data_IF_161750595873
#
_entry.id   IF_161750595873
#
_cell.length_a   1.000
_cell.length_b   1.000
_cell.length_c   1.000
_cell.angle_alpha   90.00
_cell.angle_beta   90.00
_cell.angle_gamma   90.00
#
_symmetry.space_group_name_H-M   'P 1'
#
loop_
_entity.id
_entity.type
_entity.pdbx_description
1 polymer ?
#
# COMPACT_ATOMS: atom_id res chain seq x y z
N UNK A 1 11.52 -1.73 -8.60
CA UNK A 1 10.68 -1.62 -9.40
C UNK A 1 9.74 -2.48 -8.29
N UNK A 2 8.31 -2.89 -8.58
CA UNK A 2 7.17 -3.61 -7.98
C UNK A 2 6.94 -4.66 -9.16
N UNK A 3 6.37 -5.67 -8.74
CA UNK A 3 6.07 -7.07 -9.79
C UNK A 3 5.11 -8.06 -8.77
N UNK A 4 4.14 -8.41 -9.85
CA UNK A 4 3.30 -9.39 -9.43
C UNK A 4 1.99 -9.49 -10.01
N UNK A 5 1.01 -9.61 -10.33
CA UNK A 5 -0.62 -9.94 -10.82
C UNK A 5 -1.52 -8.76 -9.74
N UNK A 6 -2.19 -7.80 -10.83
CA UNK A 6 -3.18 -7.35 -9.63
C UNK A 6 -4.31 -7.54 -10.33
N UNK A 7 -5.41 -8.10 -9.13
CA UNK A 7 -6.81 -8.42 -9.65
C UNK A 7 -7.46 -7.54 -9.40
N UNK A 8 -8.50 -6.99 -9.77
CA UNK A 8 -9.48 -5.75 -8.68
C UNK A 8 -11.17 -6.47 -9.53
N UNK A 9 -11.66 -6.68 -7.97
CA UNK A 9 -12.96 -7.06 -8.06
C UNK A 9 -13.94 -6.18 -7.82
N UNK A 10 -14.62 -5.91 -8.70
CA UNK A 10 -15.63 -4.40 -8.32
C UNK A 10 -17.21 -5.51 -8.27
N UNK A 11 -17.53 -4.77 -6.74
CA UNK A 11 -18.54 -4.76 -6.28
C UNK A 11 -19.83 -4.29 -7.12
N UNK A 12 -19.56 -2.59 -7.03
CA UNK A 12 -20.68 -1.83 -6.76
C UNK A 12 -19.90 -0.82 -7.86
N UNK A 13 -20.29 -0.32 -9.17
CA UNK A 13 -19.54 1.25 -9.97
C UNK A 13 -20.77 1.98 -10.11
N UNK A 14 -21.26 2.88 -10.04
CA UNK A 14 -21.86 4.24 -10.78
C UNK A 14 -20.86 5.18 -11.01
N UNK A 15 -20.85 5.47 -12.29
CA UNK A 15 -20.16 6.73 -12.87
C UNK A 15 -20.47 8.21 -12.27
N UNK A 16 -19.52 8.94 -12.14
CA UNK A 16 -19.87 10.37 -11.58
C UNK A 16 -18.58 11.01 -12.01
N UNK A 17 -18.51 11.82 -12.43
CA UNK A 17 -17.05 13.02 -13.34
C UNK A 17 -16.36 12.96 -11.49
N UNK A 18 -15.33 13.52 -11.64
CA UNK A 18 -14.35 12.59 -12.68
C UNK A 18 -14.29 11.75 -13.10
N UNK A 19 -14.90 10.53 -11.37
CA UNK A 19 -14.09 9.04 -10.96
C UNK A 19 -14.99 8.29 -11.01
N UNK A 20 -16.13 8.48 -9.92
CA UNK A 20 -17.29 7.59 -9.98
C UNK A 20 -18.02 9.25 -8.96
N UNK A 21 -19.86 8.14 -8.99
CA UNK A 21 -20.42 8.87 -8.12
C UNK A 21 -20.27 7.99 -6.58
N UNK A 22 -20.37 6.24 -7.29
CA UNK A 22 -20.50 5.59 -5.83
C UNK A 22 -19.31 4.59 -6.33
N UNK A 23 -18.85 3.84 -6.11
CA UNK A 23 -18.00 2.45 -6.33
C UNK A 23 -17.08 1.77 -4.86
N UNK A 24 -17.34 0.92 -5.03
CA UNK A 24 -16.62 -0.61 -3.77
C UNK A 24 -16.16 -1.52 -4.57
N UNK A 25 -15.42 -2.18 -4.17
CA UNK A 25 -14.69 -3.50 -4.18
C UNK A 25 -12.64 -3.69 -3.25
N UNK A 26 -12.55 -4.50 -4.24
CA UNK A 26 -11.61 -5.01 -3.64
C UNK A 26 -10.40 -5.40 -4.63
N UNK A 27 -8.95 -5.36 -3.75
CA UNK A 27 -7.74 -5.07 -4.85
C UNK A 27 -7.04 -6.56 -4.20
N UNK A 28 -6.36 -7.28 -5.07
CA UNK A 28 -5.63 -8.47 -4.87
C UNK A 28 -4.33 -7.87 -5.69
N UNK A 29 -2.83 -7.93 -4.94
CA UNK A 29 -1.83 -8.12 -5.60
C UNK A 29 -1.07 -9.26 -4.79
N UNK A 30 -1.03 -10.21 -5.60
CA UNK A 30 -0.59 -11.63 -5.83
C UNK A 30 0.78 -11.84 -6.28
N UNK A 31 1.61 -12.56 -5.80
CA UNK A 31 2.75 -12.83 -6.05
C UNK A 31 3.84 -11.31 -6.62
N UNK A 32 3.48 -10.53 -5.16
CA UNK A 32 3.88 -9.11 -5.04
C UNK A 32 5.30 -9.19 -4.22
N UNK A 33 6.33 -8.30 -5.25
CA UNK A 33 7.39 -8.49 -5.10
C UNK A 33 8.18 -7.10 -5.19
N UNK A 34 8.55 -6.64 -4.31
CA UNK A 34 9.36 -4.77 -4.08
C UNK A 34 11.00 -5.40 -4.71
N UNK A 35 11.45 -4.99 -5.82
CA UNK A 35 13.03 -4.97 -6.13
C UNK A 35 13.34 -3.63 -6.05
N UNK A 36 14.90 -3.37 -5.67
CA UNK A 36 15.55 -2.30 -5.44
C UNK A 36 17.40 -2.96 -5.72
N UNK A 37 18.59 -2.02 -6.03
CA UNK A 37 19.13 -2.34 -5.96
C UNK A 37 19.79 -3.13 -4.44
N UNK A 38 19.55 -2.83 -3.54
CA UNK A 38 19.78 -3.16 -2.19
C UNK A 38 19.10 -4.14 -2.21
N UNK A 39 18.43 -4.73 -2.30
CA UNK A 39 17.73 -6.38 -2.26
C UNK A 39 16.19 -6.72 -2.85
N UNK A 40 15.80 -7.47 -2.36
CA UNK A 40 14.12 -7.47 -3.34
C UNK A 40 13.32 -7.89 -1.44
N UNK A 41 12.17 -7.83 -1.32
CA UNK A 41 11.50 -7.92 -0.76
C UNK A 41 10.39 -8.60 -0.95
N UNK A 42 9.75 -9.65 -0.50
CA UNK A 42 8.84 -10.57 -0.95
C UNK A 42 7.12 -10.33 -0.34
N UNK A 43 5.99 -9.72 -0.29
CA UNK A 43 5.24 -9.25 0.19
C UNK A 43 3.84 -10.54 0.08
N UNK A 44 4.25 -11.36 -0.61
CA UNK A 44 3.09 -12.29 -0.96
C UNK A 44 1.96 -11.47 -1.53
N UNK A 45 0.55 -12.04 -0.93
CA UNK A 45 0.01 -11.34 -1.53
C UNK A 45 -1.05 -10.24 -0.50
N UNK A 46 -1.12 -9.02 -1.09
CA UNK A 46 -1.66 -7.64 -0.87
C UNK A 46 -3.19 -8.03 -0.96
N UNK A 47 -3.85 -7.61 -0.06
CA UNK A 47 -5.42 -7.18 -0.22
C UNK A 47 -5.59 -6.22 0.62
N UNK A 48 -6.48 -5.26 -0.62
CA UNK A 48 -7.16 -3.87 -0.19
C UNK A 48 -8.90 -4.17 -0.33
N UNK A 49 -9.38 -3.33 0.01
CA UNK A 49 -10.80 -2.58 0.35
C UNK A 49 -10.35 -1.31 -0.77
N UNK A 50 -11.47 -1.15 -1.38
CA UNK A 50 -11.42 0.51 -2.29
C UNK A 50 -12.97 0.85 -2.35
N UNK A 51 -12.85 2.00 -1.34
CA UNK A 51 -14.14 2.73 -2.09
C UNK A 51 -14.15 3.96 -2.74
N UNK A 52 -15.32 4.45 -3.51
CA UNK A 52 -15.01 6.09 -3.88
C UNK A 52 -16.56 6.15 -3.79
N UNK A 53 -16.66 7.68 -3.00
CA UNK A 53 -17.85 8.48 -3.02
C UNK A 53 -17.41 10.28 -3.46
N UNK A 54 -18.31 10.39 -4.45
CA UNK A 54 -18.60 11.85 -4.80
C UNK A 54 -16.70 12.11 -5.46
N UNK A 55 -16.23 10.86 -6.12
CA UNK A 55 -15.14 11.16 -7.15
C UNK A 55 -13.92 11.12 -5.58
N UNK A 56 -14.61 10.78 -4.42
CA UNK A 56 -13.33 11.04 -3.35
C UNK A 56 -12.93 9.37 -3.43
N UNK A 57 -11.88 8.90 -3.85
CA UNK A 57 -11.28 7.27 -3.83
C UNK A 57 -10.29 7.27 -2.11
N UNK A 58 -10.58 6.20 -1.96
CA UNK A 58 -9.92 5.82 -0.64
C UNK A 58 -9.54 4.36 -1.09
N UNK A 59 -8.42 3.49 -0.64
CA UNK A 59 -7.87 2.59 -0.30
C UNK A 59 -7.01 2.41 0.90
N UNK A 60 -7.67 1.04 1.45
CA UNK A 60 -7.07 0.40 2.61
C UNK A 60 -6.58 -0.90 2.75
N UNK A 61 -5.49 -1.33 2.58
CA UNK A 61 -4.99 -2.63 3.01
C UNK A 61 -3.81 -2.95 3.97
N UNK A 62 -3.30 -4.04 3.29
CA UNK A 62 -2.22 -4.54 4.33
C UNK A 62 -1.42 -5.73 3.80
N UNK A 63 -0.83 -6.41 4.30
CA UNK A 63 -0.13 -8.07 4.21
C UNK A 63 0.79 -8.61 5.24
N UNK A 64 1.14 -9.63 5.49
CA UNK A 64 2.18 -10.16 6.24
C UNK A 64 2.28 -11.28 5.52
N UNK A 65 4.04 -11.59 5.71
CA UNK A 65 4.70 -12.81 5.32
C UNK A 65 5.66 -12.91 6.50
N UNK A 66 6.87 -13.53 6.72
CA UNK A 66 7.40 -13.68 7.37
C UNK A 66 8.54 -13.06 7.59
N UNK A 67 8.54 -12.29 6.30
CA UNK A 67 9.60 -11.29 5.84
C UNK A 67 9.35 -9.75 6.22
N UNK A 68 7.88 -9.25 6.31
CA UNK A 68 7.63 -8.02 6.75
C UNK A 68 5.56 -8.38 6.67
N UNK A 69 5.67 -7.17 8.09
CA UNK A 69 4.14 -7.00 7.75
C UNK A 69 3.96 -5.18 7.09
N UNK A 70 3.02 -4.88 6.52
CA UNK A 70 2.42 -3.92 6.49
C UNK A 70 1.08 -3.36 6.40
N UNK A 71 0.21 -2.39 6.48
CA UNK A 71 -0.93 -1.96 6.53
C UNK A 71 -0.76 -0.04 5.78
N UNK A 72 -1.46 0.20 5.00
CA UNK A 72 -1.84 1.17 4.12
C UNK A 72 -3.15 1.93 4.03
N UNK A 73 -3.22 3.01 4.06
CA UNK A 73 -4.94 4.22 3.92
C UNK A 73 -4.14 4.73 3.00
N UNK A 74 -4.91 5.21 1.80
CA UNK A 74 -4.73 6.04 1.00
C UNK A 74 -5.95 6.53 0.29
N UNK A 75 -5.71 8.01 -0.07
CA UNK A 75 -7.15 8.67 -0.47
C UNK A 75 -6.94 9.73 -1.84
N UNK A 76 -7.61 9.62 -2.51
CA UNK A 76 -7.45 10.58 -4.02
C UNK A 76 -8.80 11.64 -3.61
N UNK A 77 -8.52 12.81 -4.33
CA UNK A 77 -9.34 13.72 -4.38
C UNK A 77 -9.75 13.97 -5.41
N UNK A 78 -10.60 14.38 -5.78
CA UNK A 78 -11.39 15.11 -7.22
C UNK A 78 -10.08 16.01 -8.28
N UNK A 79 -9.78 16.99 -7.36
CA UNK A 79 -8.74 17.86 -7.35
C UNK A 79 -7.04 16.86 -8.02
N UNK A 80 -7.21 15.79 -7.81
CA UNK A 80 -5.92 14.87 -7.64
C UNK A 80 -4.76 15.47 -6.35
N UNK A 81 -5.36 15.85 -5.82
CA UNK A 81 -4.41 15.66 -4.07
C UNK A 81 -4.94 14.43 -3.37
N UNK A 82 -3.69 13.86 -3.31
CA UNK A 82 -3.62 12.62 -2.62
C UNK A 82 -2.53 12.41 -0.91
N UNK A 83 -3.29 11.63 -0.56
CA UNK A 83 -2.45 11.35 1.04
C UNK A 83 -2.76 9.69 1.19
N UNK A 84 -1.14 9.30 1.23
CA UNK A 84 -0.78 7.83 1.63
C UNK A 84 -0.53 7.81 3.19
N UNK A 85 -0.71 6.89 3.31
CA UNK A 85 -0.17 6.49 5.05
C UNK A 85 -0.35 5.26 5.03
N UNK A 86 1.43 4.85 5.80
CA UNK A 86 1.23 3.39 4.98
C UNK A 86 2.76 3.34 6.39
N UNK A 87 2.63 1.65 6.78
CA UNK A 87 3.90 1.50 7.86
C UNK A 87 4.25 0.04 7.26
N UNK A 88 5.60 0.02 7.46
CA UNK A 88 6.13 -1.28 7.46
C UNK A 88 6.91 -1.60 8.87
N UNK A 89 6.06 -3.23 8.99
CA UNK A 89 7.38 -3.62 10.21
C UNK A 89 8.42 -4.79 9.85
N UNK A 90 9.40 -4.71 9.83
CA UNK A 90 10.26 -6.11 9.70
C UNK A 90 10.30 -7.53 10.32
N UNK A 91 10.05 -8.38 9.99
CA UNK A 91 9.82 -9.90 10.32
C UNK A 91 10.86 -10.46 10.73
N UNK A 92 10.68 -11.94 10.79
CA UNK A 92 11.76 -12.52 11.55
C UNK A 92 12.63 -13.19 9.84
N UNK A 93 12.14 -13.35 9.22
CA UNK A 93 13.18 -13.00 7.70
C UNK A 93 13.80 -12.12 7.04
N UNK A 94 13.12 -10.92 7.62
CA UNK A 94 13.44 -9.89 6.68
C UNK A 94 15.31 -9.88 6.18
N UNK A 95 15.39 -9.38 4.83
CA UNK A 95 16.83 -9.27 4.17
C UNK A 95 17.53 -8.64 4.83
N UNK A 96 18.40 -9.43 5.27
CA UNK A 96 19.89 -8.79 5.98
C UNK A 96 20.09 -7.37 5.27
N UNK A 97 20.58 -7.11 3.88
CA UNK A 97 20.70 -6.22 3.27
C UNK A 97 19.77 -5.17 3.04
N UNK A 98 18.64 -5.58 3.23
CA UNK A 98 17.65 -4.84 3.51
C UNK A 98 18.15 -3.87 5.53
N UNK A 99 17.65 -4.83 6.30
CA UNK A 99 18.22 -4.29 7.88
C UNK A 99 19.10 -3.56 7.94
N UNK A 100 20.40 -3.31 7.52
CA UNK A 100 21.61 -2.25 7.44
C UNK A 100 20.78 -1.09 6.99
N UNK A 101 19.63 -1.05 6.16
CA UNK A 101 19.34 0.17 5.58
C UNK A 101 18.21 0.72 6.62
N UNK A 102 18.00 -0.21 7.31
CA UNK A 102 16.99 0.68 8.50
C UNK A 102 17.40 1.65 9.52
N UNK A 103 18.90 1.52 9.49
CA UNK A 103 19.83 2.43 10.65
C UNK A 103 19.45 4.00 9.96
N UNK A 104 19.06 4.38 8.44
CA UNK A 104 19.01 5.29 7.90
C UNK A 104 17.58 5.96 7.94
N UNK A 105 16.56 5.34 8.64
CA UNK A 105 15.29 5.36 8.67
C UNK A 105 15.19 6.03 9.81
N UNK A 106 14.09 7.02 9.92
CA UNK A 106 13.29 7.37 11.36
C UNK A 106 13.12 5.55 12.10
N UNK A 107 13.24 6.33 13.52
CA UNK A 107 13.23 5.16 14.64
C UNK A 107 11.60 4.72 14.65
N UNK A 108 11.38 3.19 14.23
CA UNK A 108 9.69 2.97 14.19
C UNK A 108 8.98 3.59 15.92
N UNK A 109 8.00 3.00 15.60
CA UNK A 109 7.37 3.44 16.32
C UNK A 109 7.53 2.43 17.78
N UNK A 110 6.66 2.04 18.80
CA UNK A 110 6.67 1.50 20.13
C UNK A 110 6.13 0.09 19.73
N UNK A 111 6.02 -0.49 18.51
CA UNK A 111 5.34 -1.34 17.99
C UNK A 111 6.29 -2.30 16.95
N UNK A 112 7.05 -1.03 16.42
CA UNK A 112 8.39 -1.88 15.68
C UNK A 112 8.17 -1.10 14.49
N UNK A 113 7.34 -0.41 13.78
CA UNK A 113 6.52 -0.01 12.53
C UNK A 113 7.24 1.32 12.16
N UNK A 114 8.08 1.29 11.13
CA UNK A 114 8.78 1.99 10.09
C UNK A 114 7.38 3.05 9.54
N UNK A 115 7.00 4.61 9.95
CA UNK A 115 6.08 5.36 9.33
C UNK A 115 6.67 5.62 7.87
N UNK A 116 5.62 5.63 6.91
CA UNK A 116 5.60 6.17 5.30
C UNK A 116 4.49 7.14 5.25
N UNK A 117 4.46 8.52 5.60
CA UNK A 117 3.29 9.31 5.51
C UNK A 117 3.93 10.25 4.15
N UNK A 118 2.92 10.36 2.93
CA UNK A 118 2.64 11.22 1.85
C UNK A 118 1.71 12.11 1.52
N UNK A 119 2.12 13.22 1.16
CA UNK A 119 1.03 13.95 0.20
C UNK A 119 1.18 14.98 -0.77
N UNK A 120 0.77 15.35 -1.74
CA UNK A 120 0.65 15.60 -3.04
C UNK A 120 -0.36 15.81 -4.01
N UNK A 121 -0.02 15.97 -5.15
CA UNK A 121 -0.85 16.59 -6.04
C UNK A 121 -0.01 16.12 -7.20
N UNK A 122 -0.88 14.76 -7.91
CA UNK A 122 -0.47 14.07 -9.21
C UNK A 122 -0.99 14.51 -10.52
#
# INVERSE_FOLDING_TARGET
MAQGQLEMAVKQYRFGEPYCQQAEGSLAWSAAQLESPIGALQLGTVVSDFTCQESVVTLKGGQKTAQVSSEFNLSLQPDNRYQAQAWFKPEAEFPESLKEQLSWLPQPDGQGRYPFNQQGQL
#
